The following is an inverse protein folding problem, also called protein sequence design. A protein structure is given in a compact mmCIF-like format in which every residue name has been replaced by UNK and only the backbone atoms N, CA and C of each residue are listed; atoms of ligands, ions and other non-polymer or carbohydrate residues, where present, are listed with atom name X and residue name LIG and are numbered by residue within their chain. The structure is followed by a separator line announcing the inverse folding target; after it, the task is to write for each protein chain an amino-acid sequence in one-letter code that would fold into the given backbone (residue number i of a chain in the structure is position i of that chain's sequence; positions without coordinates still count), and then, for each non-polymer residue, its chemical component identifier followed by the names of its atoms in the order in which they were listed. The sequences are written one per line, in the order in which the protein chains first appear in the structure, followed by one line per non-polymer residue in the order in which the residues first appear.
data_IF_972338363715
#
_entry.id   IF_972338363715
#
_cell.length_a   1.000
_cell.length_b   1.000
_cell.length_c   1.000
_cell.angle_alpha   90.00
_cell.angle_beta   90.00
_cell.angle_gamma   90.00
#
_symmetry.space_group_name_H-M   'P 1'
#
loop_
_entity.id
_entity.type
_entity.pdbx_description
1 polymer ?
#
# COMPACT_ATOMS: atom_id res chain seq x y z
N UNK A 1 -8.78 -15.08 15.75
CA UNK A 1 -9.81 -15.77 14.65
C UNK A 1 -10.47 -16.89 15.83
N UNK A 2 -11.80 -17.46 15.93
CA UNK A 2 -11.85 -18.16 16.84
C UNK A 2 -12.19 -19.66 15.89
N UNK A 3 -12.29 -19.34 14.48
CA UNK A 3 -12.86 -20.52 13.60
C UNK A 3 -11.99 -20.06 12.53
N UNK A 4 -11.35 -21.01 11.58
CA UNK A 4 -9.97 -20.81 10.66
C UNK A 4 -11.49 -20.27 9.37
N UNK A 5 -10.65 -19.09 8.78
CA UNK A 5 -10.73 -18.98 7.28
C UNK A 5 -11.49 -19.72 6.07
N UNK A 6 -12.83 -19.67 6.14
CA UNK A 6 -13.09 -20.87 4.66
C UNK A 6 -12.30 -19.94 3.38
N UNK A 7 -11.44 -20.22 2.79
CA UNK A 7 -10.92 -20.46 1.47
C UNK A 7 -11.79 -20.77 0.70
N UNK A 8 -11.97 -19.71 -0.84
CA UNK A 8 -12.73 -19.84 -1.64
C UNK A 8 -12.34 -18.99 -2.81
N UNK A 9 -13.50 -18.67 -4.01
CA UNK A 9 -12.92 -18.03 -4.93
C UNK A 9 -12.75 -16.63 -4.59
N UNK A 10 -13.30 -15.82 -3.52
CA UNK A 10 -12.85 -14.81 -2.91
C UNK A 10 -12.11 -14.27 -2.16
N UNK A 11 -11.99 -15.37 -1.20
CA UNK A 11 -10.99 -15.64 -0.39
C UNK A 11 -9.70 -15.97 -0.08
N UNK A 12 -8.51 -15.22 -0.51
CA UNK A 12 -7.34 -16.03 -0.37
C UNK A 12 -5.80 -15.44 0.50
N UNK A 13 -5.08 -15.98 1.05
CA UNK A 13 -4.11 -15.73 1.66
C UNK A 13 -2.90 -14.66 0.59
N UNK A 14 -2.64 -13.65 0.78
CA UNK A 14 -1.69 -12.88 -0.05
C UNK A 14 -0.13 -13.79 0.30
N UNK A 15 0.55 -13.76 -0.82
CA UNK A 15 2.01 -14.26 -0.76
C UNK A 15 2.61 -13.32 0.22
N UNK A 16 3.53 -13.82 1.00
CA UNK A 16 4.65 -13.06 1.88
C UNK A 16 5.95 -13.30 1.42
N UNK A 17 6.92 -12.52 1.14
CA UNK A 17 7.94 -12.52 0.83
C UNK A 17 8.82 -13.66 1.51
N UNK A 18 9.48 -13.88 1.23
CA UNK A 18 10.95 -14.73 2.07
C UNK A 18 12.39 -13.54 2.23
N UNK A 19 13.49 -14.42 2.54
CA UNK A 19 15.14 -13.82 2.49
C UNK A 19 15.20 -13.75 1.21
N UNK A 20 15.09 -14.65 -0.08
CA UNK A 20 15.71 -14.31 -0.72
C UNK A 20 15.06 -13.43 -2.24
N UNK A 21 13.88 -13.04 -1.44
CA UNK A 21 12.70 -12.00 -2.27
C UNK A 21 13.75 -10.95 -2.88
N UNK A 22 14.18 -10.16 -3.73
CA UNK A 22 14.72 -9.47 -4.16
C UNK A 22 13.82 -7.76 -3.63
N UNK A 23 14.50 -6.99 -3.09
CA UNK A 23 14.08 -5.98 -2.46
C UNK A 23 13.07 -4.94 -3.99
N UNK A 24 12.43 -4.10 -3.55
CA UNK A 24 11.48 -3.96 -4.61
C UNK A 24 12.35 -2.57 -5.18
N UNK A 25 12.80 -2.87 -6.31
CA UNK A 25 13.15 -1.97 -7.06
C UNK A 25 12.36 -0.23 -7.23
N UNK A 26 12.89 0.71 -7.62
CA UNK A 26 12.27 2.07 -8.19
C UNK A 26 11.43 2.22 -9.26
N UNK A 27 9.93 2.74 -8.93
CA UNK A 27 9.27 2.78 -9.93
C UNK A 27 8.73 1.19 -10.03
N UNK A 28 8.65 0.43 -9.25
CA UNK A 28 8.08 -0.89 -9.39
C UNK A 28 6.75 -0.43 -9.19
N UNK A 29 5.53 -1.31 -9.78
CA UNK A 29 3.88 -0.72 -9.76
C UNK A 29 3.46 -1.45 -8.43
N UNK A 30 2.97 -1.20 -7.93
CA UNK A 30 2.20 -2.10 -6.95
C UNK A 30 0.89 -0.95 -6.44
N UNK A 31 -0.02 -2.24 -5.96
CA UNK A 31 -1.43 -2.06 -5.97
C UNK A 31 -2.33 -1.80 -4.19
N UNK A 32 -2.54 -0.87 -3.80
CA UNK A 32 -3.03 -0.72 -2.83
C UNK A 32 -4.77 -0.59 -3.09
N UNK A 33 -5.18 -1.11 -1.65
CA UNK A 33 -6.72 -1.34 -2.00
C UNK A 33 -7.29 -1.31 -0.23
N UNK A 34 -8.25 -1.29 -0.55
CA UNK A 34 -9.10 -0.58 0.97
C UNK A 34 -10.00 0.64 1.22
N UNK A 35 -10.76 0.27 2.35
CA UNK A 35 -12.17 1.43 2.55
C UNK A 35 -11.51 2.80 3.28
N UNK A 36 -10.44 2.70 2.73
CA UNK A 36 -10.25 4.57 3.42
C UNK A 36 -10.77 5.75 3.20
N UNK A 37 -10.46 6.58 3.64
CA UNK A 37 -10.84 8.73 3.05
C UNK A 37 -10.66 8.61 2.20
N UNK A 38 -11.35 9.27 1.16
CA UNK A 38 -11.33 9.60 -0.16
C UNK A 38 -11.13 11.15 -0.84
N UNK A 39 -11.35 11.59 0.40
CA UNK A 39 -11.25 13.63 0.35
C UNK A 39 -10.77 13.78 1.49
N UNK A 40 -9.66 14.91 1.84
CA UNK A 40 -9.35 15.45 2.61
C UNK A 40 -10.18 16.56 3.49
N UNK A 41 -9.80 15.58 4.62
CA UNK A 41 -11.01 16.33 6.21
C UNK A 41 -12.13 15.74 6.31
N UNK A 42 -12.22 14.58 5.31
CA UNK A 42 -13.74 13.52 5.20
C UNK A 42 -13.27 12.84 6.28
N UNK A 43 -14.70 12.19 7.12
CA UNK A 43 -14.16 11.59 8.07
C UNK A 43 -14.79 10.15 7.64
N UNK A 44 -15.75 10.35 6.76
CA UNK A 44 -16.64 9.43 5.85
C UNK A 44 -15.50 8.10 4.91
N UNK A 45 -15.42 7.10 5.65
CA UNK A 45 -15.14 5.66 4.95
C UNK A 45 -15.62 5.21 3.13
N UNK A 46 -15.08 4.94 2.58
CA UNK A 46 -15.70 4.38 1.58
C UNK A 46 -16.85 3.66 1.61
N UNK A 47 -17.81 3.07 1.04
CA UNK A 47 -18.75 2.49 1.17
C UNK A 47 -18.29 1.27 0.35
N UNK A 48 -17.64 1.38 -0.98
CA UNK A 48 -17.17 0.11 -1.43
C UNK A 48 -15.58 0.16 -1.63
N UNK A 49 -14.93 -1.01 -2.29
CA UNK A 49 -13.27 -1.40 -2.16
C UNK A 49 -12.99 -0.68 -3.11
N UNK A 50 -12.25 0.34 -2.87
CA UNK A 50 -11.07 1.07 -3.54
C UNK A 50 -9.81 0.62 -4.24
N UNK A 51 -9.41 0.49 -5.00
CA UNK A 51 -7.47 0.20 -5.28
C UNK A 51 -7.10 1.54 -6.03
N UNK A 52 -5.48 1.51 -5.84
CA UNK A 52 -4.64 2.70 -6.63
C UNK A 52 -3.48 2.06 -7.16
N UNK A 53 -2.90 1.78 -8.11
CA UNK A 53 -1.76 1.39 -8.69
C UNK A 53 -0.85 2.69 -7.83
N UNK A 54 -0.05 2.54 -7.58
CA UNK A 54 1.06 3.41 -6.87
C UNK A 54 2.51 3.00 -7.80
N UNK A 55 3.48 3.89 -7.31
CA UNK A 55 5.18 3.44 -7.42
C UNK A 55 5.46 3.25 -6.12
N UNK A 56 6.76 2.39 -6.10
CA UNK A 56 7.87 2.42 -5.28
C UNK A 56 8.59 3.58 -5.52
N UNK A 57 9.48 4.47 -4.28
CA UNK A 57 9.84 5.71 -4.38
C UNK A 57 10.94 5.28 -3.26
N UNK A 58 12.06 5.20 -4.10
CA UNK A 58 13.59 4.96 -3.96
C UNK A 58 13.78 5.97 -2.90
N UNK A 59 14.60 6.06 -1.84
CA UNK A 59 15.28 6.94 -1.07
C UNK A 59 14.10 8.18 -0.55
N UNK A 60 13.42 7.37 -0.27
CA UNK A 60 12.29 8.51 0.03
C UNK A 60 13.03 9.65 2.23
N UNK A 61 13.56 8.07 2.36
CA UNK A 61 14.31 8.93 3.61
C UNK A 61 14.51 10.60 4.06
N UNK A 62 15.39 11.10 2.54
CA UNK A 62 15.48 12.21 2.16
C UNK A 62 14.42 13.50 2.22
N UNK A 63 13.42 12.83 1.28
CA UNK A 63 12.75 13.81 1.23
C UNK A 63 11.76 13.82 3.25
N UNK A 64 11.97 13.09 3.44
CA UNK A 64 11.43 12.72 4.76
C UNK A 64 12.14 13.15 6.20
N UNK A 65 13.55 13.69 6.10
CA UNK A 65 14.75 14.01 6.63
C UNK A 65 14.98 13.02 8.06
N UNK A 66 15.09 11.57 7.06
CA UNK A 66 15.55 10.57 8.05
C UNK A 66 14.36 9.76 9.07
N UNK A 67 13.16 10.29 8.86
CA UNK A 67 11.86 10.02 9.35
C UNK A 67 11.37 8.54 9.08
N UNK A 68 11.45 8.49 7.95
CA UNK A 68 11.35 6.82 7.75
C UNK A 68 13.14 5.89 7.64
N UNK A 69 12.50 4.81 8.08
CA UNK A 69 13.74 3.55 8.83
C UNK A 69 13.72 2.79 7.53
N UNK A 70 14.34 1.87 7.72
CA UNK A 70 14.75 0.38 6.84
C UNK A 70 13.68 -0.61 6.48
N UNK A 71 13.00 -0.36 7.87
CA UNK A 71 11.62 -1.36 7.89
C UNK A 71 10.47 -0.40 6.98
N UNK A 72 10.47 0.17 6.68
CA UNK A 72 9.69 0.89 5.64
C UNK A 72 9.79 1.21 3.88
N UNK A 73 8.70 1.46 3.42
CA UNK A 73 8.97 1.50 2.36
C UNK A 73 7.69 2.52 2.07
N UNK A 74 8.45 3.61 0.79
CA UNK A 74 7.59 4.56 0.21
C UNK A 74 6.70 4.06 -1.09
N UNK A 75 5.58 4.39 -1.33
CA UNK A 75 4.51 4.26 -2.80
C UNK A 75 4.15 5.90 -2.87
N UNK A 76 3.86 5.79 -4.51
CA UNK A 76 2.73 7.08 -4.60
C UNK A 76 2.84 7.06 -6.03
N UNK A 77 2.16 7.95 -6.12
CA UNK A 77 2.60 8.96 -7.44
C UNK A 77 3.42 10.03 -7.92
N UNK A 78 4.18 10.43 -8.03
CA UNK A 78 5.07 11.34 -8.62
C UNK A 78 4.47 12.57 -9.22
N UNK A 79 3.18 12.67 -9.45
CA UNK A 79 2.13 13.97 -9.88
C UNK A 79 1.56 13.90 -9.33
N UNK A 80 1.02 13.53 -7.84
CA UNK A 80 0.05 13.12 -7.19
C UNK A 80 -1.35 12.94 -7.48
N UNK A 81 -2.12 13.17 -6.54
CA UNK A 81 -3.76 12.95 -7.06
C UNK A 81 -3.84 11.29 -7.08
N UNK A 82 -3.33 10.03 -6.54
CA UNK A 82 -2.78 8.72 -5.99
C UNK A 82 -2.22 8.43 -4.87
N UNK A 83 -3.17 7.89 -4.11
CA UNK A 83 -2.70 7.58 -3.09
C UNK A 83 -3.71 6.63 -1.86
N UNK A 84 -2.79 6.16 -1.01
CA UNK A 84 -3.65 5.40 -0.14
C UNK A 84 -4.46 5.98 0.54
N UNK A 85 -4.65 7.30 1.19
CA UNK A 85 -5.32 8.02 1.88
C UNK A 85 -5.73 9.26 1.00
N UNK A 86 -6.75 9.73 0.49
CA UNK A 86 -7.15 10.92 0.01
C UNK A 86 -8.29 11.80 0.30
#
# INVERSE_FOLDING_TARGET
LTVPAQINANVQPAPLPTIDTPELAGRTSCTVSGWGVTRIYSFYLSPILRAVDVEIISNCQYYYYSRVNENMICAGSRFGGKDACQ
#
